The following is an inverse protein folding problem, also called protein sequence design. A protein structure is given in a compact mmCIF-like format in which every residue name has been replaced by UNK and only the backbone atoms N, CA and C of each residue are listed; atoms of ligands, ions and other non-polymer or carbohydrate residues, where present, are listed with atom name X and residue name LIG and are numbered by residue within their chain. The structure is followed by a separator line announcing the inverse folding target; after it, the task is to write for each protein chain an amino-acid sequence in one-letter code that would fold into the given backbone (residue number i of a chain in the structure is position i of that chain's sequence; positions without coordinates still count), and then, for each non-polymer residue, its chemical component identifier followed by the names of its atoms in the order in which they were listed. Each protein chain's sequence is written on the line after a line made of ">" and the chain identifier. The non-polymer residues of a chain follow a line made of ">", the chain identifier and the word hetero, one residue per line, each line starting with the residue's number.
data_IF_942429346616
#
_entry.id   IF_942429346616
#
_cell.length_a   1.000
_cell.length_b   1.000
_cell.length_c   1.000
_cell.angle_alpha   90.00
_cell.angle_beta   90.00
_cell.angle_gamma   90.00
#
_symmetry.space_group_name_H-M   'P 1'
#
loop_
_entity.id
_entity.type
_entity.pdbx_description
1 polymer ?
#
# COMPACT_ATOMS: atom_id res chain seq x y z
N UNK A 1 -26.38 -65.50 -50.00
CA UNK A 1 -25.71 -64.92 -48.89
C UNK A 1 -24.64 -63.83 -49.07
N UNK A 2 -24.71 -63.55 -47.70
CA UNK A 2 -24.28 -61.95 -47.32
C UNK A 2 -22.95 -61.77 -47.38
N UNK A 3 -22.86 -60.15 -47.24
CA UNK A 3 -21.44 -59.44 -47.62
C UNK A 3 -21.41 -58.86 -45.94
N UNK A 4 -20.24 -59.11 -45.04
CA UNK A 4 -19.61 -58.23 -44.23
C UNK A 4 -18.46 -58.70 -43.91
N UNK A 5 -17.45 -58.01 -43.88
CA UNK A 5 -16.74 -56.72 -42.86
C UNK A 5 -15.51 -56.85 -42.22
N UNK A 6 -14.83 -56.87 -43.11
CA UNK A 6 -13.18 -56.82 -42.33
C UNK A 6 -13.23 -55.36 -41.17
N UNK A 7 -13.05 -55.33 -39.93
CA UNK A 7 -12.83 -54.69 -39.13
C UNK A 7 -11.47 -53.27 -39.45
N UNK A 8 -11.23 -52.86 -39.93
CA UNK A 8 -10.54 -51.68 -39.92
C UNK A 8 -9.85 -50.90 -38.46
N UNK A 9 -9.02 -51.45 -37.65
CA UNK A 9 -8.70 -50.72 -36.37
C UNK A 9 -7.97 -49.60 -36.56
N UNK A 10 -9.12 -48.18 -35.92
CA UNK A 10 -8.10 -47.12 -36.36
C UNK A 10 -6.64 -46.78 -35.88
N UNK A 11 -6.32 -45.88 -35.97
CA UNK A 11 -4.22 -45.95 -35.30
C UNK A 11 -4.44 -45.31 -34.40
N UNK A 12 -4.17 -45.74 -33.13
CA UNK A 12 -4.16 -45.10 -31.46
C UNK A 12 -3.10 -43.77 -32.04
N UNK A 13 -3.67 -42.68 -31.74
CA UNK A 13 -2.95 -41.52 -31.41
C UNK A 13 -2.27 -41.60 -30.49
N UNK A 14 -0.73 -41.79 -29.99
CA UNK A 14 -0.01 -41.82 -29.70
C UNK A 14 0.19 -40.19 -29.03
N UNK A 15 -0.28 -39.94 -28.36
CA UNK A 15 -0.29 -38.41 -27.54
C UNK A 15 1.32 -37.63 -27.42
N UNK A 16 1.71 -37.17 -27.53
CA UNK A 16 3.23 -36.65 -27.28
C UNK A 16 3.54 -36.09 -26.02
N UNK A 17 4.03 -37.02 -25.23
CA UNK A 17 3.54 -35.93 -23.75
C UNK A 17 4.37 -34.31 -23.56
N UNK A 18 5.19 -34.40 -24.70
CA UNK A 18 5.92 -32.90 -24.50
C UNK A 18 4.92 -31.97 -25.08
N UNK A 19 4.21 -32.14 -25.77
CA UNK A 19 3.33 -31.73 -26.71
C UNK A 19 2.18 -30.86 -25.74
N UNK A 20 1.75 -31.77 -24.67
CA UNK A 20 0.65 -31.44 -23.76
C UNK A 20 1.47 -30.76 -22.61
N UNK A 21 2.34 -31.01 -22.25
CA UNK A 21 3.72 -30.27 -21.48
C UNK A 21 3.55 -28.41 -21.36
N UNK A 22 3.87 -28.27 -22.86
CA UNK A 22 3.90 -27.22 -23.54
C UNK A 22 2.54 -26.39 -23.68
N UNK A 23 1.63 -27.48 -23.74
CA UNK A 23 0.39 -26.58 -24.26
C UNK A 23 -0.34 -26.35 -22.66
N UNK A 24 -0.20 -26.97 -21.55
CA UNK A 24 -0.63 -26.97 -20.73
C UNK A 24 0.33 -25.58 -19.64
N UNK A 25 1.74 -25.79 -20.09
CA UNK A 25 2.58 -24.19 -19.49
C UNK A 25 1.72 -22.95 -20.08
N UNK A 26 0.98 -23.31 -21.33
CA UNK A 26 1.05 -22.27 -22.47
C UNK A 26 -0.66 -22.23 -21.98
N UNK A 27 -1.51 -23.25 -21.70
CA UNK A 27 -2.74 -22.86 -20.93
C UNK A 27 -3.05 -22.42 -19.59
N UNK A 28 -2.06 -22.62 -18.66
CA UNK A 28 -1.97 -22.00 -17.29
C UNK A 28 -1.58 -20.47 -17.58
N UNK A 29 -1.04 -20.43 -18.41
CA UNK A 29 0.09 -18.64 -19.04
C UNK A 29 -1.53 -17.49 -19.37
N UNK A 30 -2.71 -18.64 -19.29
CA UNK A 30 -3.76 -17.32 -20.45
C UNK A 30 -4.73 -17.22 -19.38
N UNK A 31 -5.14 -17.11 -18.02
CA UNK A 31 -6.17 -16.27 -17.85
C UNK A 31 -5.75 -15.28 -16.84
N UNK A 32 -4.42 -14.41 -16.91
CA UNK A 32 -4.19 -13.54 -16.22
C UNK A 32 -5.10 -12.23 -16.74
N UNK A 33 -6.20 -11.97 -16.26
CA UNK A 33 -7.47 -10.62 -16.60
C UNK A 33 -6.46 -10.00 -16.03
N UNK A 34 -5.84 -8.89 -16.72
CA UNK A 34 -5.33 -7.52 -15.81
C UNK A 34 -6.60 -6.77 -15.53
N UNK A 35 -7.11 -6.77 -14.31
CA UNK A 35 -7.58 -6.09 -13.78
C UNK A 35 -7.23 -5.16 -12.62
N UNK A 36 -7.00 -4.23 -12.98
CA UNK A 36 -6.89 -3.31 -12.23
C UNK A 36 -8.16 -2.22 -11.12
N UNK A 37 -7.88 -2.37 -9.87
CA UNK A 37 -6.95 -3.28 -8.82
C UNK A 37 -7.31 -4.55 -8.84
N UNK A 38 -6.00 -5.71 -8.08
CA UNK A 38 -6.39 -6.83 -8.44
C UNK A 38 -6.94 -7.33 -7.14
N UNK A 39 -7.90 -8.19 -7.82
CA UNK A 39 -9.21 -9.12 -7.01
C UNK A 39 -8.28 -9.68 -5.69
N UNK A 40 -7.03 -10.21 -6.05
CA UNK A 40 -6.94 -11.13 -4.57
C UNK A 40 -6.18 -10.36 -3.36
N UNK A 41 -5.75 -9.21 -3.82
CA UNK A 41 -5.06 -8.49 -2.88
C UNK A 41 -6.03 -7.66 -2.33
N UNK A 42 -7.62 -7.60 -2.46
CA UNK A 42 -8.21 -6.38 -1.97
C UNK A 42 -8.37 -5.34 -0.99
N UNK A 43 -8.53 -4.46 -2.30
CA UNK A 43 -8.77 -3.08 -2.25
C UNK A 43 -9.07 -2.12 -1.38
N UNK A 44 -8.93 -2.05 0.04
CA UNK A 44 -9.64 -1.60 0.81
C UNK A 44 -10.10 0.14 0.88
N UNK A 45 -11.20 -0.31 -0.27
CA UNK A 45 -12.06 1.51 -0.30
C UNK A 45 -13.29 0.98 0.13
N UNK A 46 -12.94 0.56 1.73
CA UNK A 46 -14.56 0.40 2.43
C UNK A 46 -15.73 1.11 2.10
N UNK A 47 -15.67 2.37 2.23
CA UNK A 47 -16.49 3.36 2.22
C UNK A 47 -17.21 3.05 0.47
N UNK A 48 -16.07 3.15 -0.55
CA UNK A 48 -16.74 2.86 -2.01
C UNK A 48 -17.35 1.84 -2.05
N UNK A 49 -16.41 0.55 -1.65
CA UNK A 49 -17.75 -0.87 -1.78
C UNK A 49 -18.89 -0.84 -0.36
N UNK A 50 -18.60 0.25 0.22
CA UNK A 50 -20.26 -0.12 0.88
C UNK A 50 -20.98 1.10 0.59
N UNK A 51 -20.82 1.77 -0.64
CA UNK A 51 -21.61 2.61 -0.88
C UNK A 51 -22.07 2.17 -2.41
N UNK A 52 -21.14 1.00 -3.23
CA UNK A 52 -21.62 0.25 -4.37
C UNK A 52 -22.09 -0.56 -3.85
N UNK A 53 -22.09 -1.42 -2.89
CA UNK A 53 -22.78 -2.62 -2.71
C UNK A 53 -23.33 -2.85 -0.96
N UNK A 54 -24.83 -2.82 -0.86
CA UNK A 54 -25.59 -2.73 0.36
C UNK A 54 -24.75 -3.98 1.39
N UNK A 55 -24.58 -5.18 0.66
CA UNK A 55 -24.31 -5.94 1.67
C UNK A 55 -22.69 -6.24 2.01
N UNK A 56 -22.10 -4.73 1.97
CA UNK A 56 -20.67 -4.53 2.38
C UNK A 56 -20.87 -3.61 3.54
N UNK A 57 -20.81 -4.27 5.08
CA UNK A 57 -20.74 -3.37 6.02
C UNK A 57 -19.63 -2.42 6.03
N UNK A 58 -19.90 -1.21 6.61
CA UNK A 58 -18.49 -0.41 6.19
C UNK A 58 -17.95 -0.32 6.94
N UNK A 59 -16.60 -0.73 6.88
CA UNK A 59 -15.28 -0.99 8.00
C UNK A 59 -14.94 0.05 8.20
N UNK A 60 -15.20 1.42 8.24
CA UNK A 60 -15.32 2.91 8.80
C UNK A 60 -15.96 3.06 10.17
N UNK A 61 -17.21 2.25 10.02
CA UNK A 61 -17.61 2.46 10.99
C UNK A 61 -17.36 1.45 12.35
N UNK A 62 -16.50 0.01 11.77
CA UNK A 62 -16.13 -0.70 13.36
C UNK A 62 -14.50 0.03 13.90
N UNK A 63 -14.51 0.36 14.78
CA UNK A 63 -12.89 0.82 15.81
C UNK A 63 -12.42 2.29 14.36
N UNK A 64 -13.35 3.02 14.40
CA UNK A 64 -13.14 4.31 13.78
C UNK A 64 -12.17 4.79 15.10
N UNK A 65 -11.71 4.90 15.99
CA UNK A 65 -11.03 5.49 16.57
C UNK A 65 -9.44 5.52 16.63
N UNK A 66 -9.29 3.62 16.40
CA UNK A 66 -8.13 2.85 15.71
C UNK A 66 -7.11 4.23 15.26
N UNK A 67 -7.51 4.42 13.23
CA UNK A 67 -6.90 5.36 12.99
C UNK A 67 -6.16 6.24 13.48
N UNK A 68 -7.34 7.23 14.46
CA UNK A 68 -6.96 8.29 15.09
C UNK A 68 -5.85 8.24 16.34
N UNK A 69 -6.03 6.91 16.93
CA UNK A 69 -4.70 6.67 18.43
C UNK A 69 -3.41 6.37 17.49
N UNK A 70 -3.53 5.53 16.20
CA UNK A 70 -2.16 4.75 15.26
C UNK A 70 -1.72 6.91 14.98
N UNK A 71 -2.49 7.67 14.29
CA UNK A 71 -1.98 8.92 13.85
C UNK A 71 -1.56 9.22 14.54
N UNK A 72 -1.60 9.48 15.98
CA UNK A 72 -1.22 10.71 17.47
C UNK A 72 0.35 9.40 17.95
N UNK A 73 -0.01 8.31 18.11
CA UNK A 73 1.28 7.70 18.25
C UNK A 73 2.37 7.65 16.91
N UNK A 74 1.80 7.73 15.38
CA UNK A 74 3.01 7.47 14.93
C UNK A 74 3.51 8.74 14.81
N UNK A 75 2.92 10.06 14.81
CA UNK A 75 3.79 11.66 14.94
C UNK A 75 4.66 11.27 15.76
N UNK A 76 3.78 11.34 17.34
CA UNK A 76 4.63 10.81 18.62
C UNK A 76 5.88 10.35 18.36
N UNK A 77 6.17 9.31 17.44
CA UNK A 77 7.09 8.31 17.36
C UNK A 77 8.02 8.94 16.36
N UNK A 78 7.51 9.52 15.34
CA UNK A 78 8.41 10.48 14.03
C UNK A 78 9.25 11.79 15.14
N UNK A 79 8.37 11.87 15.83
CA UNK A 79 9.05 13.20 16.44
C UNK A 79 10.04 12.88 17.63
N UNK A 80 9.96 11.65 18.56
CA UNK A 80 10.73 11.24 19.54
C UNK A 80 12.23 10.61 18.64
N UNK A 81 11.85 9.85 17.62
CA UNK A 81 12.82 9.57 16.83
C UNK A 81 13.74 10.48 16.18
N UNK A 82 12.92 11.33 15.43
CA UNK A 82 13.80 12.52 14.97
C UNK A 82 14.66 13.54 16.11
N UNK A 83 13.91 13.76 17.50
CA UNK A 83 14.72 14.40 18.40
C UNK A 83 16.22 13.24 18.88
N UNK A 84 16.00 12.12 19.09
CA UNK A 84 17.07 11.08 19.58
C UNK A 84 18.41 10.63 18.44
N UNK A 85 17.93 10.56 17.02
CA UNK A 85 19.06 10.45 15.90
C UNK A 85 18.66 11.29 15.85
N UNK A 86 18.04 12.80 15.20
CA UNK A 86 18.61 13.83 14.17
C UNK A 86 18.54 15.07 15.07
N UNK A 87 18.83 14.99 16.63
CA UNK A 87 18.62 16.35 16.97
C UNK A 87 17.37 17.40 17.17
N UNK A 88 16.33 16.82 16.42
CA UNK A 88 15.36 17.41 16.52
C UNK A 88 15.40 18.53 15.16
N UNK A 89 16.01 18.29 14.39
CA UNK A 89 15.84 18.79 12.99
C UNK A 89 14.76 19.22 12.27
N UNK A 90 13.18 18.31 12.68
CA UNK A 90 11.87 19.02 12.41
C UNK A 90 11.36 20.27 12.63
N UNK A 91 12.36 20.40 13.75
CA UNK A 91 11.49 21.59 14.77
C UNK A 91 11.33 22.68 13.98
N UNK A 92 12.51 23.14 12.97
CA UNK A 92 12.93 24.13 12.11
C UNK A 92 11.19 24.32 11.17
N UNK A 93 10.62 22.87 10.82
CA UNK A 93 9.88 23.05 9.58
C UNK A 93 8.51 22.89 10.54
N UNK A 94 8.28 22.60 11.72
CA UNK A 94 7.61 22.18 12.21
C UNK A 94 7.02 23.73 13.04
N UNK A 95 7.43 24.72 12.99
CA UNK A 95 7.27 25.93 13.63
C UNK A 95 7.32 26.95 12.28
N UNK A 96 7.83 26.67 11.57
CA UNK A 96 7.94 27.12 10.15
C UNK A 96 6.30 26.98 9.31
N UNK A 97 5.74 26.26 9.49
CA UNK A 97 4.29 25.21 9.34
C UNK A 97 3.87 25.59 10.37
N UNK A 98 3.73 25.71 11.40
CA UNK A 98 3.01 25.98 12.88
C UNK A 98 2.31 27.89 13.07
N UNK A 99 3.65 28.37 12.04
CA UNK A 99 3.49 30.07 12.18
C UNK A 99 2.26 30.38 11.16
N UNK A 100 2.26 29.44 10.10
CA UNK A 100 0.77 29.69 9.02
C UNK A 100 -0.45 29.70 9.91
N UNK A 101 -1.09 30.26 8.64
CA UNK A 101 -2.40 30.63 8.95
C UNK A 101 -3.39 29.14 9.39
N UNK A 102 -4.53 29.16 10.27
CA UNK A 102 -4.81 27.86 10.05
C UNK A 102 -5.53 27.00 8.85
N UNK A 103 -6.07 28.72 8.09
CA UNK A 103 -6.76 27.54 6.76
C UNK A 103 -5.56 26.99 5.98
N UNK A 104 -4.16 27.59 5.97
CA UNK A 104 -2.79 27.19 5.44
C UNK A 104 -3.06 25.11 6.06
N UNK A 105 -2.74 25.31 7.27
CA UNK A 105 -2.09 24.50 7.92
C UNK A 105 -3.11 23.30 7.79
N UNK A 106 -4.72 23.40 7.81
CA UNK A 106 -5.22 22.63 6.95
C UNK A 106 -5.44 22.33 6.01
N UNK A 107 -5.37 23.00 5.02
CA UNK A 107 -5.39 23.12 3.47
C UNK A 107 -3.52 21.93 3.21
N UNK A 108 -2.82 22.37 3.69
CA UNK A 108 -1.45 20.85 3.91
C UNK A 108 -2.51 19.91 4.09
N UNK A 109 -2.42 19.89 5.60
CA UNK A 109 -3.43 18.36 6.49
C UNK A 109 -3.99 17.61 5.42
N UNK A 110 -4.76 18.25 4.73
CA UNK A 110 -5.69 17.22 3.57
C UNK A 110 -4.78 16.81 2.54
N UNK A 111 -4.36 18.59 1.84
CA UNK A 111 -3.77 18.25 0.66
C UNK A 111 -2.94 16.81 0.66
N UNK A 112 -1.94 16.86 1.43
CA UNK A 112 -0.95 15.75 1.43
C UNK A 112 -1.42 15.01 1.76
N UNK A 113 -2.02 14.28 3.18
CA UNK A 113 -2.74 13.03 3.48
C UNK A 113 -3.40 12.25 2.06
N UNK A 114 -4.24 13.22 1.04
CA UNK A 114 -4.96 12.48 -0.23
C UNK A 114 -4.02 12.16 -1.11
N UNK A 115 -3.06 13.33 -1.57
CA UNK A 115 -2.03 13.09 -2.18
C UNK A 115 -1.42 11.81 -2.18
N UNK A 116 -0.30 11.82 -1.08
CA UNK A 116 0.67 10.74 -0.53
C UNK A 116 -0.02 9.51 -0.28
N UNK A 117 -1.17 9.41 0.08
CA UNK A 117 -2.04 8.00 0.46
C UNK A 117 -2.13 7.42 -0.83
N UNK A 118 -2.69 8.49 -1.95
CA UNK A 118 -3.07 7.86 -3.50
C UNK A 118 -1.69 7.66 -4.15
N UNK A 119 -0.80 8.40 -4.38
CA UNK A 119 0.60 7.91 -4.72
C UNK A 119 1.18 6.82 -4.14
N UNK A 120 1.10 6.32 -2.80
CA UNK A 120 2.44 5.72 -2.15
C UNK A 120 1.30 4.37 -1.86
N UNK A 121 0.45 4.22 -1.44
CA UNK A 121 -0.37 3.32 -1.19
C UNK A 121 -1.18 2.22 -2.58
N UNK A 122 -2.31 3.75 -3.21
CA UNK A 122 -3.29 2.64 -4.50
C UNK A 122 -2.05 3.13 -5.24
N UNK A 123 -1.63 3.46 -6.02
CA UNK A 123 0.01 3.36 -7.02
C UNK A 123 0.83 2.17 -6.46
N UNK A 124 1.96 2.82 -5.75
CA UNK A 124 3.24 2.17 -5.33
C UNK A 124 2.69 0.74 -4.74
N UNK A 125 2.30 1.17 -3.43
CA UNK A 125 2.32 -0.06 -2.25
C UNK A 125 1.76 -1.23 -3.66
N UNK A 126 0.07 -1.28 -4.04
CA UNK A 126 -0.49 -1.84 -4.67
C UNK A 126 0.36 -2.50 -5.82
N UNK A 127 0.96 -1.47 -6.50
CA UNK A 127 1.59 -2.45 -8.20
C UNK A 127 2.62 -3.15 -7.67
N UNK A 128 3.27 -2.49 -6.79
CA UNK A 128 4.21 -3.66 -6.19
C UNK A 128 4.43 -5.22 -5.53
N UNK A 129 2.72 -4.57 -4.73
CA UNK A 129 2.44 -5.94 -4.38
C UNK A 129 2.02 -7.01 -5.08
N UNK A 130 0.84 -6.12 -6.08
CA UNK A 130 0.68 -7.21 -7.69
C UNK A 130 1.55 -7.83 -8.36
N UNK A 131 2.97 -7.31 -8.51
CA UNK A 131 4.02 -8.12 -9.25
C UNK A 131 4.66 -8.92 -8.02
N UNK A 132 4.55 -8.41 -6.96
CA UNK A 132 5.03 -9.84 -6.01
C UNK A 132 4.20 -10.97 -6.08
N UNK A 133 2.81 -10.76 -5.94
CA UNK A 133 2.16 -11.37 -5.83
C UNK A 133 1.90 -12.59 -6.91
N UNK A 134 2.10 -11.87 -8.23
CA UNK A 134 2.22 -12.57 -9.76
C UNK A 134 3.24 -13.40 -9.42
N UNK A 135 4.80 -12.98 -8.95
CA UNK A 135 6.17 -14.19 -9.19
C UNK A 135 5.75 -15.00 -7.90
N UNK A 136 4.97 -15.04 -6.88
CA UNK A 136 4.87 -16.13 -5.75
C UNK A 136 4.03 -16.51 -5.46
N UNK A 137 2.66 -16.24 -6.34
CA UNK A 137 1.62 -17.02 -6.26
C UNK A 137 1.61 -18.45 -6.35
N UNK A 138 2.36 -19.36 -7.05
CA UNK A 138 1.85 -20.74 -7.54
C UNK A 138 3.26 -21.49 -6.74
N UNK A 139 3.89 -20.67 -5.37
CA UNK A 139 4.98 -21.04 -4.52
C UNK A 139 4.95 -20.93 -3.58
N UNK A 140 4.61 -19.87 -2.88
CA UNK A 140 4.54 -19.56 -1.63
C UNK A 140 3.11 -20.18 -0.96
N UNK A 141 2.93 -20.25 0.35
CA UNK A 141 2.04 -20.70 1.46
C UNK A 141 0.90 -19.78 1.37
N UNK A 142 1.76 -18.19 1.52
CA UNK A 142 1.39 -16.96 2.50
C UNK A 142 1.30 -15.83 1.13
N UNK A 143 1.17 -15.88 -0.45
CA UNK A 143 1.59 -15.04 -1.65
C UNK A 143 0.83 -13.58 -1.48
N UNK A 144 -0.02 -13.42 -0.58
CA UNK A 144 -0.55 -12.22 -0.48
C UNK A 144 0.01 -11.48 0.94
N UNK A 145 -0.04 -11.92 2.06
CA UNK A 145 0.70 -11.46 2.83
C UNK A 145 2.56 -10.75 2.54
N UNK A 146 2.96 -11.80 1.99
CA UNK A 146 4.49 -11.37 1.26
C UNK A 146 4.57 -10.19 0.19
N UNK A 147 2.79 -10.27 -0.29
CA UNK A 147 3.49 -9.02 -1.40
C UNK A 147 2.92 -8.16 -0.65
N UNK A 148 1.77 -7.92 -0.07
CA UNK A 148 1.71 -6.64 0.60
C UNK A 148 2.76 -6.03 2.00
N UNK A 149 3.21 -7.01 2.76
CA UNK A 149 4.65 -6.41 3.19
C UNK A 149 5.62 -5.60 2.17
N UNK A 150 5.74 -6.61 0.77
CA UNK A 150 7.07 -6.12 0.29
C UNK A 150 6.74 -4.85 -0.50
N UNK A 151 5.04 -4.68 -1.04
CA UNK A 151 4.58 -3.39 -1.55
C UNK A 151 4.79 -2.45 -0.55
N UNK A 152 4.73 -2.37 0.84
CA UNK A 152 4.42 -1.65 2.29
C UNK A 152 5.84 -1.17 2.06
N UNK A 153 6.83 -1.89 2.26
CA UNK A 153 8.09 -1.65 2.82
C UNK A 153 8.55 -0.96 1.72
N UNK A 154 8.30 -1.10 0.26
CA UNK A 154 8.96 -0.46 -1.38
C UNK A 154 8.31 1.06 -1.17
N UNK A 155 7.14 1.29 -0.82
CA UNK A 155 6.56 2.80 -0.96
C UNK A 155 6.90 3.51 0.13
N UNK A 156 7.34 2.85 1.24
CA UNK A 156 7.49 3.41 2.70
C UNK A 156 9.11 4.07 2.77
N UNK A 157 9.79 3.29 1.78
CA UNK A 157 10.95 3.39 1.58
C UNK A 157 11.21 4.87 0.40
N UNK A 158 10.53 4.46 -0.75
CA UNK A 158 9.78 5.66 -2.14
C UNK A 158 9.45 7.09 -1.15
N UNK A 159 8.41 6.95 -0.17
CA UNK A 159 7.86 7.58 0.86
C UNK A 159 8.95 8.91 1.43
N UNK A 160 9.92 7.89 1.95
CA UNK A 160 10.93 8.83 2.79
C UNK A 160 12.26 9.40 1.69
N UNK A 161 12.08 8.66 0.24
CA UNK A 161 12.85 9.44 -0.72
C UNK A 161 12.16 10.65 -0.93
N UNK A 162 11.00 10.66 -1.63
CA UNK A 162 10.07 11.98 -1.76
C UNK A 162 10.83 13.04 -0.64
N UNK A 163 10.78 13.07 0.65
CA UNK A 163 10.92 13.74 1.64
C UNK A 163 12.51 14.07 1.73
N UNK A 164 13.41 13.80 0.79
CA UNK A 164 15.09 14.18 0.99
C UNK A 164 14.89 15.76 0.60
N UNK A 165 14.20 16.08 -0.93
CA UNK A 165 14.10 17.65 -1.16
C UNK A 165 13.67 18.63 -0.29
N UNK A 166 12.92 18.46 0.72
CA UNK A 166 13.02 18.94 1.75
C UNK A 166 14.15 19.09 3.12
N UNK A 167 15.19 18.76 2.70
CA UNK A 167 16.56 18.74 4.06
C UNK A 167 17.78 19.13 3.38
N UNK A 168 18.18 20.40 2.87
CA UNK A 168 18.77 20.55 2.14
C UNK A 168 20.23 21.27 3.17
N UNK A 169 20.08 21.44 4.76
CA UNK A 169 20.97 21.48 5.17
C UNK A 169 20.86 20.45 6.11
N UNK A 170 20.14 19.48 6.11
CA UNK A 170 20.60 18.60 7.46
C UNK A 170 21.86 17.27 7.55
N UNK A 171 22.32 16.81 8.19
CA UNK A 171 23.32 16.05 7.91
C UNK A 171 22.14 14.46 8.08
N UNK A 172 23.19 13.99 6.89
CA UNK A 172 22.57 13.12 6.36
C UNK A 172 20.91 12.67 5.66
N UNK A 173 20.45 13.55 4.62
CA UNK A 173 19.32 13.89 4.55
C UNK A 173 18.53 12.57 4.39
N UNK A 174 19.09 11.86 3.21
CA UNK A 174 18.53 10.57 2.83
C UNK A 174 18.29 9.34 4.02
N UNK A 175 19.16 9.27 5.34
CA UNK A 175 19.12 8.49 6.27
C UNK A 175 18.31 8.88 6.77
N UNK A 176 18.25 10.05 7.00
CA UNK A 176 16.81 10.71 7.86
C UNK A 176 15.65 10.73 7.27
N UNK A 177 15.27 10.98 6.32
CA UNK A 177 14.36 11.20 5.69
C UNK A 177 13.77 9.77 5.58
N UNK A 178 14.68 8.73 5.19
CA UNK A 178 14.65 7.51 4.99
C UNK A 178 13.84 7.00 6.37
N UNK A 179 14.38 6.97 7.35
CA UNK A 179 14.51 6.49 8.66
C UNK A 179 12.86 7.40 9.37
N UNK A 180 12.71 8.97 9.14
CA UNK A 180 11.66 9.31 9.95
C UNK A 180 10.25 8.81 8.81
N UNK A 181 10.01 9.07 7.47
CA UNK A 181 9.10 9.13 6.66
C UNK A 181 8.60 7.76 6.63
N UNK A 182 10.03 6.71 6.66
CA UNK A 182 9.55 5.29 6.72
C UNK A 182 8.67 4.26 7.63
N UNK A 183 8.84 5.02 9.05
CA UNK A 183 8.32 4.97 9.80
C UNK A 183 6.70 5.23 9.75
N UNK A 184 6.33 6.15 9.26
CA UNK A 184 5.22 6.63 8.89
C UNK A 184 4.29 6.01 7.77
N UNK A 185 5.71 5.50 6.99
CA UNK A 185 4.98 4.48 6.08
C UNK A 185 4.68 3.28 5.92
N UNK A 186 5.56 2.67 6.79
CA UNK A 186 5.00 1.08 7.25
C UNK A 186 4.25 1.26 8.14
N UNK A 187 3.59 2.33 9.03
CA UNK A 187 2.60 2.46 9.63
C UNK A 187 0.95 2.40 9.11
N UNK A 188 1.08 3.56 7.80
CA UNK A 188 0.54 4.35 7.12
C UNK A 188 0.24 3.06 5.88
N UNK A 189 0.74 2.08 5.71
CA UNK A 189 0.69 1.36 4.41
C UNK A 189 -0.58 0.13 5.37
N UNK A 190 0.56 -0.42 6.74
CA UNK A 190 0.02 -1.80 7.45
C UNK A 190 -2.01 -1.08 7.82
N UNK A 191 -2.42 0.05 7.56
CA UNK A 191 -3.75 0.41 7.51
C UNK A 191 -4.27 0.61 7.01
N UNK A 192 -3.68 0.63 5.27
CA UNK A 192 -4.11 0.74 4.20
C UNK A 192 -4.35 -1.01 3.77
N UNK A 193 -4.04 -1.52 3.76
CA UNK A 193 -3.95 -3.11 3.95
C UNK A 193 -5.26 -3.93 4.81
N UNK A 194 -5.00 -3.15 6.32
CA UNK A 194 -5.98 -4.00 7.16
C UNK A 194 -7.04 -3.04 7.03
N UNK A 195 -7.79 -1.87 6.75
CA UNK A 195 -8.88 -0.95 6.96
C UNK A 195 -8.91 -0.45 5.46
N UNK A 196 -7.92 -0.03 4.88
CA UNK A 196 -8.58 0.61 3.61
C UNK A 196 -7.81 1.93 3.48
N UNK A 197 -7.93 2.67 2.36
CA UNK A 197 -7.37 3.84 2.07
C UNK A 197 -7.88 5.20 2.78
N UNK A 198 -9.23 5.36 2.63
CA UNK A 198 -10.16 6.19 3.76
C UNK A 198 -9.89 6.15 5.32
N UNK A 199 -9.29 5.36 5.85
CA UNK A 199 -8.59 5.19 7.18
C UNK A 199 -7.21 5.08 7.08
N UNK A 200 -6.44 5.28 5.88
CA UNK A 200 -5.00 5.30 5.98
C UNK A 200 -4.80 6.63 5.84
N UNK A 201 -5.61 7.74 5.07
CA UNK A 201 -6.30 8.82 5.12
C UNK A 201 -6.14 9.40 6.17
N UNK A 202 -7.41 9.03 6.91
CA UNK A 202 -7.67 9.52 8.04
C UNK A 202 -6.43 9.79 9.24
N UNK A 203 -5.68 8.18 9.06
CA UNK A 203 -4.37 8.52 10.11
C UNK A 203 -3.86 9.11 9.71
N UNK A 204 -3.75 8.95 8.44
CA UNK A 204 -2.21 10.38 8.23
C UNK A 204 -2.87 11.68 8.21
N UNK A 205 -3.63 12.14 7.73
CA UNK A 205 -4.45 13.88 8.18
C UNK A 205 -4.05 13.46 10.17
N UNK A 206 -4.50 13.11 10.97
CA UNK A 206 -4.20 12.59 12.24
C UNK A 206 -2.66 13.19 12.91
N UNK A 207 -2.51 12.55 11.80
CA UNK A 207 -0.04 12.77 11.99
C UNK A 207 -0.25 13.92 11.77
N UNK A 208 -0.72 14.68 10.49
CA UNK A 208 -0.32 16.24 10.11
C UNK A 208 -0.63 16.63 10.80
N UNK A 209 -2.11 16.53 11.66
CA UNK A 209 -3.05 17.44 12.45
C UNK A 209 -1.92 17.35 13.79
N UNK A 210 -1.53 16.35 14.26
CA UNK A 210 -0.86 16.38 15.44
C UNK A 210 0.55 17.12 15.68
N UNK A 211 1.50 17.04 14.18
CA UNK A 211 2.71 17.41 13.97
C UNK A 211 2.01 19.31 13.56
N UNK A 212 1.62 19.26 13.03
CA UNK A 212 1.53 20.80 12.30
C UNK A 212 0.24 22.08 12.94
N UNK A 213 -0.43 20.92 13.61
CA UNK A 213 -1.36 21.89 14.50
C UNK A 213 -1.55 21.65 15.98
N UNK A 214 -1.46 20.79 16.33
CA UNK A 214 -1.51 20.35 17.92
C UNK A 214 -0.08 20.80 18.92
N UNK A 215 1.14 20.13 18.40
CA UNK A 215 2.90 20.51 18.56
C UNK A 215 3.02 22.03 18.24
N UNK A 216 2.75 22.93 17.37
CA UNK A 216 3.42 24.10 17.51
C UNK A 216 2.34 25.19 18.37
N UNK A 217 1.09 24.45 18.95
CA UNK A 217 0.08 25.59 19.93
C UNK A 217 0.94 25.39 21.47
N UNK A 218 1.76 24.87 21.44
CA UNK A 218 2.40 24.65 22.80
C UNK A 218 4.05 25.15 23.13
N UNK A 219 4.48 26.20 21.20
CA UNK A 219 6.05 26.40 21.22
C UNK A 219 6.21 27.12 21.01
#
# INVERSE_FOLDING_TARGET
>A
MDITSRSVRSPRTVKDPKVEFSLAATRTLMKIQFRWPPRPLGLGTPLNLAVASPSTPSLVLRNWWLPLVAGVIASIAVLLVDQVLFAGASLGRVREIGSQPLSTRLAIMILSAVEEELIYRVFIATLVAWLVWLAVSHFNREPKQLAQWVGTLVAAYLFGLAHVANLSNVAHPVLRAVTINGIAGIVLGSIYWWRGLELAILTHMVAIATIYIVVPSFM
#
